data_IF_513789775483
#
_entry.id   IF_513789775483
#
_cell.length_a   1.000
_cell.length_b   1.000
_cell.length_c   1.000
_cell.angle_alpha   90.00
_cell.angle_beta   90.00
_cell.angle_gamma   90.00
#
_symmetry.space_group_name_H-M   'P 1'
#
loop_
_entity.id
_entity.type
_entity.pdbx_description
1 polymer ?
#
# COMPACT_ATOMS: atom_id res chain seq x y z
N UNK A 1 5.73 -12.09 -25.51
CA UNK A 1 3.76 -12.00 -25.40
C UNK A 1 3.69 -12.39 -24.07
N UNK A 2 4.07 -13.77 -23.97
CA UNK A 2 3.55 -15.19 -23.27
C UNK A 2 4.36 -15.04 -22.12
N UNK A 3 5.26 -14.09 -21.58
CA UNK A 3 5.62 -13.87 -20.07
C UNK A 3 4.86 -12.89 -19.41
N UNK A 4 4.14 -11.96 -20.67
CA UNK A 4 3.45 -10.24 -19.83
C UNK A 4 1.75 -10.80 -19.36
N UNK A 5 1.31 -12.27 -20.33
CA UNK A 5 0.01 -12.13 -19.58
C UNK A 5 0.55 -13.28 -18.19
N UNK A 6 1.45 -14.32 -18.05
CA UNK A 6 1.23 -14.52 -16.89
C UNK A 6 1.75 -13.80 -15.41
N UNK A 7 2.70 -12.34 -15.96
CA UNK A 7 2.90 -11.66 -14.62
C UNK A 7 1.23 -10.61 -14.43
N UNK A 8 0.50 -10.63 -15.64
CA UNK A 8 -0.88 -9.94 -15.94
C UNK A 8 -1.51 -10.98 -14.51
N UNK A 9 -1.31 -12.22 -14.83
CA UNK A 9 -2.25 -13.00 -13.73
C UNK A 9 -1.67 -13.07 -12.49
N UNK A 10 -0.75 -13.08 -11.92
CA UNK A 10 0.25 -12.98 -11.03
C UNK A 10 -0.67 -11.21 -9.87
N UNK A 11 -0.45 -10.73 -10.74
CA UNK A 11 -1.17 -8.95 -10.83
C UNK A 11 -2.63 -9.19 -10.30
N UNK A 12 -3.45 -9.81 -11.22
CA UNK A 12 -4.63 -10.43 -10.47
C UNK A 12 -4.55 -10.45 -8.96
N UNK A 13 -3.90 -11.43 -9.16
CA UNK A 13 -4.08 -12.31 -7.99
C UNK A 13 -3.73 -11.53 -6.49
N UNK A 14 -2.75 -10.79 -6.80
CA UNK A 14 -2.30 -10.08 -5.61
C UNK A 14 -2.94 -8.50 -5.21
N UNK A 15 -3.99 -8.52 -6.28
CA UNK A 15 -5.17 -7.61 -6.16
C UNK A 15 -6.24 -7.62 -5.16
N UNK A 16 -6.55 -9.41 -4.61
CA UNK A 16 -7.74 -9.81 -4.05
C UNK A 16 -7.14 -10.79 -2.83
N UNK A 17 -6.19 -10.20 -2.00
CA UNK A 17 -5.91 -10.62 -1.10
C UNK A 17 -6.12 -9.90 -0.06
N UNK A 18 -7.32 -9.70 0.67
CA UNK A 18 -7.66 -9.35 1.74
C UNK A 18 -8.07 -9.97 2.11
N UNK A 19 -6.73 -10.13 3.11
CA UNK A 19 -6.98 -11.13 4.43
C UNK A 19 -7.44 -9.84 5.58
N UNK A 20 -8.26 -10.64 6.05
CA UNK A 20 -8.70 -10.31 7.58
C UNK A 20 -7.64 -9.72 8.52
N UNK A 21 -7.90 -8.18 8.17
CA UNK A 21 -6.71 -7.03 9.32
C UNK A 21 -6.72 -7.44 10.54
N UNK A 22 -6.49 -8.67 11.32
CA UNK A 22 -6.59 -8.46 12.87
C UNK A 22 -5.24 -7.68 13.18
N UNK A 23 -5.74 -6.31 13.98
CA UNK A 23 -4.58 -5.56 14.39
C UNK A 23 -4.64 -6.13 15.37
N UNK A 24 -3.05 -6.28 15.59
CA UNK A 24 -2.84 -7.27 16.77
C UNK A 24 -2.33 -6.58 18.00
N UNK A 25 -2.07 -6.82 19.27
CA UNK A 25 -1.52 -6.16 20.53
C UNK A 25 -0.08 -6.06 20.34
N UNK A 26 1.14 -6.34 19.42
CA UNK A 26 2.30 -5.93 19.44
C UNK A 26 3.12 -4.44 18.89
N UNK A 27 4.16 -4.46 19.64
CA UNK A 27 4.58 -2.68 19.94
C UNK A 27 4.48 -2.61 18.42
N UNK A 28 4.60 -1.15 18.28
CA UNK A 28 4.56 -0.28 17.38
C UNK A 28 5.50 0.67 17.07
N UNK A 29 5.62 0.98 15.67
CA UNK A 29 6.99 1.92 15.70
C UNK A 29 6.42 2.69 14.71
N UNK A 30 7.63 4.22 14.30
CA UNK A 30 7.11 4.98 13.47
C UNK A 30 8.12 4.85 12.28
N UNK A 31 8.80 3.59 11.87
CA UNK A 31 9.91 3.17 10.91
C UNK A 31 9.61 2.00 10.79
N UNK A 32 9.61 1.83 8.90
CA UNK A 32 10.24 0.49 8.42
C UNK A 32 11.31 0.56 7.51
N UNK A 33 11.37 -1.26 7.62
CA UNK A 33 12.68 -1.66 6.88
C UNK A 33 12.14 -2.35 5.68
N UNK A 34 13.10 -2.29 4.52
CA UNK A 34 12.11 -2.40 2.95
C UNK A 34 13.11 -3.90 3.08
N UNK A 35 12.02 -4.76 3.23
CA UNK A 35 12.46 -6.66 3.25
C UNK A 35 13.26 -7.18 2.09
N UNK A 36 13.14 -6.13 1.00
CA UNK A 36 13.59 -6.61 -0.34
C UNK A 36 14.92 -5.99 -0.53
N UNK A 37 15.09 -5.04 0.11
CA UNK A 37 16.64 -3.84 -0.04
C UNK A 37 17.37 -4.39 0.70
N UNK A 38 18.87 -5.11 -0.04
CA UNK A 38 20.61 -5.05 0.58
C UNK A 38 20.55 -4.41 1.52
N UNK A 39 20.21 -3.15 1.71
CA UNK A 39 20.65 -2.64 2.82
C UNK A 39 19.61 -2.50 3.50
N UNK A 40 19.30 -2.88 4.98
CA UNK A 40 18.35 -2.39 5.74
C UNK A 40 18.09 -1.16 6.24
N UNK A 41 17.71 -0.27 5.12
CA UNK A 41 17.53 1.14 5.75
C UNK A 41 16.07 1.17 6.64
N UNK A 42 16.12 2.01 7.33
CA UNK A 42 15.05 2.48 8.16
C UNK A 42 14.16 3.73 6.98
N UNK A 43 12.95 3.53 6.90
CA UNK A 43 12.14 4.60 6.38
C UNK A 43 11.50 5.20 7.44
N UNK A 44 11.54 6.39 8.15
CA UNK A 44 10.40 6.92 8.82
C UNK A 44 8.93 6.90 8.39
N UNK A 45 7.81 6.57 8.79
CA UNK A 45 6.44 6.52 8.30
C UNK A 45 6.33 8.27 8.71
N UNK A 46 5.03 8.68 7.86
CA UNK A 46 4.23 9.87 8.00
C UNK A 46 3.94 10.11 8.91
N UNK A 47 4.04 11.21 10.15
CA UNK A 47 3.54 11.85 10.89
C UNK A 47 2.06 11.19 11.82
N UNK A 48 1.87 10.78 12.67
CA UNK A 48 0.60 9.71 13.24
C UNK A 48 0.21 8.62 12.57
N UNK A 49 1.21 7.90 11.82
CA UNK A 49 1.38 6.65 11.23
C UNK A 49 2.43 5.76 11.96
N UNK A 50 2.11 4.26 12.37
CA UNK A 50 3.31 3.44 12.81
C UNK A 50 2.94 2.08 12.57
N UNK A 51 4.06 1.30 12.26
CA UNK A 51 4.03 -0.32 11.58
C UNK A 51 3.23 -1.15 12.57
N UNK A 52 2.36 -1.80 13.02
CA UNK A 52 1.86 -2.61 13.59
C UNK A 52 2.53 -4.00 13.11
N UNK A 53 3.58 -4.58 13.56
CA UNK A 53 4.67 -5.95 13.74
C UNK A 53 3.58 -6.94 13.67
N UNK A 54 3.11 -6.88 14.43
CA UNK A 54 1.93 -8.00 14.78
C UNK A 54 0.56 -8.43 13.48
N UNK A 55 0.03 -7.34 13.16
CA UNK A 55 -0.38 -7.66 11.80
C UNK A 55 0.35 -7.81 10.33
N UNK A 56 1.33 -7.90 10.37
CA UNK A 56 2.49 -8.18 9.23
C UNK A 56 1.97 -9.29 8.91
N UNK A 57 2.20 -9.88 7.88
CA UNK A 57 2.51 -11.24 6.81
C UNK A 57 2.82 -11.55 5.79
N UNK A 58 3.79 -12.65 6.14
CA UNK A 58 4.55 -12.81 4.91
C UNK A 58 4.08 -14.27 4.07
N UNK A 59 4.46 -14.35 2.72
CA UNK A 59 4.12 -15.65 1.78
C UNK A 59 4.92 -15.98 0.67
N UNK A 60 5.45 -17.02 0.23
CA UNK A 60 6.94 -17.22 -0.66
C UNK A 60 6.45 -16.19 -2.21
N UNK A 61 5.40 -15.73 -1.85
CA UNK A 61 5.36 -14.45 -3.01
C UNK A 61 4.72 -13.00 -2.79
N UNK A 62 5.00 -12.87 -1.65
CA UNK A 62 5.00 -11.41 -1.10
C UNK A 62 4.70 -10.76 0.43
N UNK A 63 5.21 -9.90 1.16
CA UNK A 63 5.35 -9.54 2.21
C UNK A 63 4.70 -8.23 2.52
N UNK A 64 3.37 -8.46 3.16
CA UNK A 64 2.38 -7.45 3.81
C UNK A 64 2.98 -6.40 5.15
N UNK A 65 3.12 -5.10 4.70
CA UNK A 65 3.50 -4.42 6.39
C UNK A 65 2.32 -3.96 6.52
N UNK A 66 1.58 -3.53 7.68
CA UNK A 66 0.51 -3.15 8.00
C UNK A 66 0.86 -2.04 9.28
N UNK A 67 0.28 -0.70 8.84
CA UNK A 67 0.33 0.36 9.35
C UNK A 67 -0.60 0.88 9.55
N UNK A 68 -0.84 2.00 10.72
CA UNK A 68 -2.23 2.40 11.36
C UNK A 68 -1.85 3.51 11.95
N UNK A 69 -3.02 4.02 12.30
CA UNK A 69 -2.89 5.25 13.06
C UNK A 69 -2.13 5.12 14.83
N UNK A 70 -1.25 6.10 15.16
CA UNK A 70 -0.80 6.10 16.40
C UNK A 70 -0.10 7.55 16.68
N UNK A 71 -0.57 7.54 18.10
CA UNK A 71 0.14 8.94 18.73
C UNK A 71 1.38 8.49 19.39
N UNK A 72 2.50 9.16 19.47
CA UNK A 72 3.76 9.26 20.43
C UNK A 72 2.97 9.72 21.26
N UNK A 73 3.70 9.00 22.59
CA UNK A 73 2.95 9.14 23.90
C UNK A 73 5.16 9.44 24.60
N UNK A 74 4.96 10.69 25.31
CA UNK A 74 6.14 10.74 26.30
C UNK A 74 6.02 10.22 27.72
N UNK A 75 6.48 9.41 28.10
CA UNK A 75 6.51 9.02 29.95
C UNK A 75 7.69 9.27 30.20
N UNK A 76 8.11 10.52 30.58
CA UNK A 76 9.83 10.62 31.12
C UNK A 76 10.98 10.39 30.09
N UNK A 77 11.79 9.24 30.37
CA UNK A 77 12.70 9.25 29.31
C UNK A 77 12.49 8.21 28.12
N UNK A 78 11.15 7.58 28.19
CA UNK A 78 11.14 6.58 27.25
C UNK A 78 9.97 7.04 26.34
N UNK A 79 10.12 7.21 24.75
CA UNK A 79 9.01 7.67 23.98
C UNK A 79 8.58 6.00 23.49
N UNK A 80 7.20 5.91 23.26
CA UNK A 80 6.39 4.88 23.12
C UNK A 80 5.42 5.02 21.92
N UNK A 81 4.68 4.23 20.97
CA UNK A 81 3.83 4.97 20.52
C UNK A 81 2.38 3.92 20.58
N UNK A 82 1.47 4.53 21.12
CA UNK A 82 -0.16 4.33 21.72
C UNK A 82 -0.96 4.20 20.06
N UNK A 83 -1.64 3.05 19.99
CA UNK A 83 -2.59 2.94 18.93
C UNK A 83 -4.03 3.66 19.05
N UNK A 84 -3.99 4.61 17.72
CA UNK A 84 -5.56 5.42 17.84
C UNK A 84 -6.63 4.89 17.67
N UNK A 85 -8.14 4.87 17.91
CA UNK A 85 -8.95 4.24 17.00
C UNK A 85 -8.61 4.34 15.34
N UNK A 86 -8.73 3.18 14.79
CA UNK A 86 -8.50 2.51 13.57
C UNK A 86 -9.39 3.55 12.63
N UNK A 87 -8.74 4.92 11.82
CA UNK A 87 -9.62 5.34 10.92
C UNK A 87 -8.99 5.13 9.52
N UNK A 88 -7.65 5.13 9.48
CA UNK A 88 -7.40 4.39 8.01
C UNK A 88 -6.03 3.18 8.96
N UNK A 89 -6.16 2.58 7.61
CA UNK A 89 -5.43 1.46 7.41
C UNK A 89 -4.36 1.49 6.22
N UNK A 90 -3.31 1.21 6.39
CA UNK A 90 -2.10 1.57 5.08
C UNK A 90 -1.77 0.07 5.21
N UNK A 91 -1.88 -0.41 4.04
CA UNK A 91 -0.80 -2.08 3.82
C UNK A 91 -0.24 -1.36 2.88
N UNK A 92 1.08 -1.99 2.97
CA UNK A 92 2.35 -1.73 1.81
C UNK A 92 2.88 -3.53 1.51
N UNK A 93 2.32 -3.83 0.22
CA UNK A 93 2.86 -5.32 -0.13
C UNK A 93 3.83 -4.74 -1.04
N UNK A 94 4.88 -5.92 -0.37
CA UNK A 94 6.24 -6.21 -1.64
C UNK A 94 6.00 -7.22 -2.16
N UNK A 95 5.83 -7.53 -3.72
CA UNK A 95 6.14 -8.41 -4.29
C UNK A 95 7.50 -9.00 -5.16
N UNK A 96 7.58 -10.09 -4.95
CA UNK A 96 9.17 -10.56 -5.45
C UNK A 96 9.19 -10.84 -6.71
N UNK A 97 8.31 -10.33 -6.86
CA UNK A 97 8.40 -10.48 -9.18
C UNK A 97 9.34 -9.04 -9.02
N UNK A 98 10.46 -9.61 -10.21
CA UNK A 98 11.04 -8.14 -10.69
C UNK A 98 10.58 -7.91 -11.65
N UNK A 99 10.97 -6.70 -11.64
CA UNK A 99 10.49 -5.65 -12.91
C UNK A 99 11.71 -6.30 -14.42
N UNK A 100 11.21 -5.99 -15.60
CA UNK A 100 12.07 -6.49 -16.35
C UNK A 100 13.09 -5.17 -16.79
N UNK A 101 14.03 -5.54 -17.10
CA UNK A 101 15.04 -4.64 -17.35
C UNK A 101 14.76 -3.54 -17.90
N UNK A 102 14.63 -4.06 -19.27
CA UNK A 102 14.35 -3.62 -20.44
C UNK A 102 13.46 -2.36 -20.70
N UNK A 103 12.72 -2.09 -19.53
CA UNK A 103 11.69 -1.34 -19.61
C UNK A 103 11.79 0.12 -18.48
N UNK A 104 11.75 1.38 -18.91
CA UNK A 104 11.76 2.36 -17.88
C UNK A 104 10.52 2.28 -16.91
N UNK A 105 10.90 2.62 -15.77
CA UNK A 105 9.66 2.48 -14.57
C UNK A 105 8.66 3.32 -14.99
N UNK A 106 8.57 4.63 -15.88
CA UNK A 106 7.50 5.42 -16.45
C UNK A 106 7.10 4.67 -17.06
N UNK A 107 7.20 4.11 -18.18
CA UNK A 107 6.57 3.17 -19.05
C UNK A 107 5.71 2.06 -18.88
N UNK A 108 6.63 1.47 -17.98
CA UNK A 108 5.85 0.13 -17.24
C UNK A 108 4.84 0.79 -16.07
N UNK A 109 4.88 1.43 -15.39
CA UNK A 109 3.55 2.34 -14.58
C UNK A 109 2.54 2.71 -15.41
N UNK A 110 2.80 2.78 -16.77
CA UNK A 110 1.96 3.41 -17.73
C UNK A 110 1.38 2.51 -18.30
N UNK A 111 1.88 1.21 -18.75
CA UNK A 111 1.31 0.18 -18.64
C UNK A 111 0.34 -0.56 -18.02
N UNK A 112 0.91 -0.60 -16.74
CA UNK A 112 -0.04 -1.29 -15.49
C UNK A 112 -1.17 -0.12 -15.88
N UNK A 113 -1.12 1.16 -15.76
CA UNK A 113 -2.44 1.76 -15.56
C UNK A 113 -2.90 2.13 -16.88
N UNK A 114 -2.81 1.59 -17.83
CA UNK A 114 -3.58 1.38 -18.94
C UNK A 114 -4.17 -0.21 -18.98
N UNK A 115 -3.29 -0.94 -18.48
CA UNK A 115 -3.95 -2.66 -18.18
C UNK A 115 -5.29 -2.43 -17.26
N UNK A 116 -5.55 -1.80 -16.32
CA UNK A 116 -5.89 -1.70 -15.29
C UNK A 116 -7.36 -1.50 -15.39
N UNK A 117 -8.63 -2.51 -15.98
CA UNK A 117 -9.68 -2.51 -16.09
C UNK A 117 -10.43 -2.21 -14.72
N UNK A 118 -11.27 -1.58 -14.20
CA UNK A 118 -11.98 -1.61 -13.09
C UNK A 118 -13.34 -2.62 -13.36
N UNK A 119 -13.60 -3.06 -13.95
CA UNK A 119 -14.42 -4.20 -14.21
C UNK A 119 -14.39 -4.78 -13.13
N UNK A 120 -12.89 -5.44 -13.26
CA UNK A 120 -12.35 -6.77 -12.74
C UNK A 120 -12.27 -6.78 -11.36
N UNK A 121 -11.97 -5.56 -10.75
CA UNK A 121 -12.48 -5.20 -9.62
C UNK A 121 -13.85 -5.64 -8.76
N UNK A 122 -14.41 -5.54 -9.34
CA UNK A 122 -15.89 -5.62 -9.34
C UNK A 122 -16.55 -6.78 -8.80
N UNK A 123 -16.01 -7.91 -9.62
CA UNK A 123 -15.86 -9.20 -9.12
C UNK A 123 -15.24 -9.87 -7.53
N UNK A 124 -14.85 -9.13 -7.12
CA UNK A 124 -13.65 -9.57 -6.26
C UNK A 124 -14.39 -8.80 -4.78
N UNK A 125 -15.76 -8.02 -4.86
CA UNK A 125 -16.70 -7.78 -4.07
C UNK A 125 -17.83 -7.95 -4.20
N UNK A 126 -17.95 -9.47 -4.50
CA UNK A 126 -19.43 -9.89 -4.48
C UNK A 126 -20.90 -9.33 -3.91
N UNK A 127 -20.32 -8.57 -2.76
CA UNK A 127 -21.71 -8.29 -1.80
C UNK A 127 -21.59 -6.70 -1.47
N UNK A 128 -20.62 -5.93 -2.27
CA UNK A 128 -20.54 -4.50 -2.36
C UNK A 128 -20.29 -3.64 -3.11
N UNK A 129 -21.04 -2.54 -2.93
CA UNK A 129 -20.61 -1.52 -4.41
C UNK A 129 -19.23 -0.69 -4.69
N UNK A 130 -18.66 -0.86 -5.59
CA UNK A 130 -17.48 -0.13 -5.89
C UNK A 130 -18.02 1.15 -6.74
N UNK A 131 -17.15 2.26 -6.30
CA UNK A 131 -17.72 3.56 -6.85
C UNK A 131 -16.34 3.93 -7.32
N UNK A 132 -16.03 4.22 -8.38
CA UNK A 132 -14.89 4.73 -9.04
C UNK A 132 -14.33 5.51 -8.91
N UNK A 133 -13.23 6.50 -8.74
CA UNK A 133 -12.52 7.74 -8.79
C UNK A 133 -11.68 8.00 -9.83
N UNK A 134 -10.84 8.52 -9.53
CA UNK A 134 -9.92 9.37 -10.29
C UNK A 134 -8.85 8.09 -10.42
N UNK A 135 -8.27 7.91 -11.33
CA UNK A 135 -6.91 7.38 -11.58
C UNK A 135 -5.58 8.10 -12.34
N UNK A 136 -4.70 8.37 -11.41
CA UNK A 136 -3.60 9.60 -12.42
C UNK A 136 -2.09 8.65 -12.06
N UNK A 137 -1.51 8.70 -12.91
CA UNK A 137 -0.05 8.20 -13.13
C UNK A 137 0.80 9.92 -12.96
N UNK A 138 1.80 9.57 -11.79
CA UNK A 138 2.46 10.60 -11.62
C UNK A 138 4.12 9.89 -12.05
N UNK A 139 5.77 10.73 -11.95
CA UNK A 139 7.01 10.37 -12.31
C UNK A 139 7.43 9.06 -11.56
N UNK A 140 7.06 8.66 -10.23
CA UNK A 140 7.42 7.77 -9.71
C UNK A 140 6.19 6.55 -9.17
N UNK A 141 5.15 6.67 -9.15
CA UNK A 141 3.98 5.95 -9.16
C UNK A 141 2.82 5.91 -9.83
N UNK A 142 1.90 5.55 -10.13
CA UNK A 142 0.64 5.89 -10.60
C UNK A 142 -0.86 5.37 -9.13
N UNK A 143 -1.74 5.95 -9.40
CA UNK A 143 -2.66 5.44 -7.82
C UNK A 143 -4.01 5.43 -8.78
N UNK A 144 -5.10 4.56 -8.17
CA UNK A 144 -6.52 4.73 -8.14
C UNK A 144 -7.08 5.08 -7.24
N UNK A 145 -8.36 5.75 -7.17
CA UNK A 145 -9.12 5.62 -6.20
C UNK A 145 -10.80 4.87 -6.43
N UNK A 146 -10.81 4.28 -5.10
CA UNK A 146 -12.12 3.94 -5.69
C UNK A 146 -13.07 3.89 -3.78
N UNK A 147 -14.71 3.90 -3.95
CA UNK A 147 -15.22 4.06 -2.28
C UNK A 147 -15.76 2.55 -2.50
N UNK A 148 -15.54 1.72 -1.38
CA UNK A 148 -16.33 0.66 -1.21
C UNK A 148 -17.72 0.59 -0.37
N UNK A 149 -18.71 0.46 -0.72
CA UNK A 149 -19.97 0.76 -0.10
C UNK A 149 -20.76 -0.89 -0.09
N UNK A 150 -20.87 -1.15 1.83
CA UNK A 150 -21.06 -2.10 2.25
C UNK A 150 -22.67 -2.15 2.23
N UNK A 151 -23.13 -2.93 2.91
CA UNK A 151 -25.03 -3.23 2.75
C UNK A 151 -25.34 -2.44 3.67
N UNK A 152 -24.68 -1.86 4.78
CA UNK A 152 -24.65 -1.09 5.98
C UNK A 152 -24.97 -0.04 5.28
N UNK A 153 -24.85 1.06 4.20
CA UNK A 153 -24.44 2.02 3.57
C UNK A 153 -23.19 2.88 3.87
N UNK A 154 -22.10 2.20 4.72
CA UNK A 154 -21.03 2.61 5.37
C UNK A 154 -20.52 3.16 4.36
N UNK A 155 -19.23 3.91 3.85
CA UNK A 155 -17.98 4.08 2.72
C UNK A 155 -17.18 3.78 3.47
N UNK A 156 -16.33 3.22 2.95
CA UNK A 156 -14.88 2.90 2.93
C UNK A 156 -13.86 3.56 1.48
N UNK A 157 -13.32 4.65 2.30
CA UNK A 157 -12.59 5.32 0.56
C UNK A 157 -11.02 4.44 0.95
N UNK A 158 -10.56 4.17 -0.44
CA UNK A 158 -9.50 3.27 -1.21
C UNK A 158 -8.93 3.79 -1.88
N UNK A 159 -7.30 4.33 -1.57
CA UNK A 159 -6.30 4.55 -2.25
C UNK A 159 -5.62 3.64 -2.70
N UNK A 160 -5.57 2.53 -3.83
CA UNK A 160 -4.22 1.90 -4.58
C UNK A 160 -3.29 2.84 -4.81
N UNK A 161 -1.72 2.78 -4.43
CA UNK A 161 -0.54 3.15 -5.18
C UNK A 161 0.56 2.09 -6.11
N UNK A 162 0.84 2.47 -6.96
CA UNK A 162 1.56 1.12 -7.24
C UNK A 162 2.79 2.33 -7.76
N UNK A 163 4.25 1.29 -6.90
CA UNK A 163 5.73 2.26 -7.46
C UNK A 163 6.72 0.79 -7.58
N UNK A 164 7.42 1.06 -7.98
CA UNK A 164 8.76 0.49 -7.94
C UNK A 164 9.42 0.98 -7.02
N UNK A 165 10.44 -0.10 -5.92
CA UNK A 165 11.58 -0.50 -5.05
C UNK A 165 12.71 -1.41 -5.73
N UNK A 166 13.57 -0.87 -5.48
CA UNK A 166 14.45 -1.75 -6.17
C UNK A 166 14.06 -2.95 -7.51
N UNK A 167 13.59 -2.10 -8.10
CA UNK A 167 13.23 -3.15 -9.71
C UNK A 167 11.83 -4.04 -8.96
N UNK A 168 11.50 -3.95 -7.60
CA UNK A 168 10.36 -5.34 -7.74
C UNK A 168 9.11 -3.99 -7.42
N UNK A 169 7.90 -4.54 -8.06
CA UNK A 169 6.46 -3.63 -7.95
C UNK A 169 6.57 -3.70 -6.01
N UNK A 170 5.88 -2.72 -5.61
CA UNK A 170 5.30 -2.33 -4.14
C UNK A 170 3.83 -2.03 -4.61
N UNK A 171 2.94 -2.55 -3.99
CA UNK A 171 1.75 -1.91 -3.93
C UNK A 171 1.31 -1.39 -2.35
N UNK A 172 1.07 0.05 -1.99
CA UNK A 172 0.12 0.58 -1.39
C UNK A 172 -0.90 0.86 -1.42
N UNK A 173 -1.94 0.45 -0.41
CA UNK A 173 -3.51 0.12 -0.26
C UNK A 173 -3.72 1.08 0.71
N UNK A 174 -4.07 2.26 0.73
CA UNK A 174 -4.98 3.13 2.16
C UNK A 174 -5.90 3.02 2.11
N UNK A 175 -6.72 2.37 3.37
CA UNK A 175 -8.29 1.98 3.25
C UNK A 175 -8.59 2.93 4.42
N UNK A 176 -9.60 3.90 4.66
CA UNK A 176 -9.66 4.76 5.57
C UNK A 176 -11.74 4.78 5.97
N UNK A 177 -12.37 4.89 6.54
CA UNK A 177 -13.46 5.06 6.68
C UNK A 177 -14.35 6.56 7.00
N UNK A 178 -13.23 7.45 7.25
CA UNK A 178 -13.32 9.01 7.04
C UNK A 178 -12.41 9.04 5.08
N UNK A 179 -13.43 10.07 4.67
CA UNK A 179 -12.46 10.61 3.37
C UNK A 179 -10.95 11.24 3.88
N UNK A 180 -10.23 10.40 4.08
CA UNK A 180 -8.67 11.21 3.91
C UNK A 180 -8.59 12.25 3.79
N UNK A 181 -7.76 13.33 4.63
CA UNK A 181 -7.21 14.85 4.11
C UNK A 181 -6.67 15.16 2.53
N UNK A 182 -6.53 15.74 2.00
CA UNK A 182 -5.42 16.05 1.33
C UNK A 182 -4.08 15.65 1.84
N UNK A 183 -3.91 16.49 3.09
CA UNK A 183 -2.69 16.45 3.37
C UNK A 183 -1.56 15.01 3.55
N UNK A 184 -2.90 14.11 4.22
CA UNK A 184 -2.88 12.43 4.37
C UNK A 184 -2.10 11.94 3.12
N UNK A 185 -3.03 12.34 1.96
CA UNK A 185 -2.41 11.91 1.05
C UNK A 185 -1.30 12.17 0.51
N UNK A 186 -0.75 13.70 0.49
CA UNK A 186 0.59 14.03 0.42
C UNK A 186 1.55 13.76 1.00
N UNK A 187 1.47 12.89 2.24
CA UNK A 187 2.34 13.02 3.28
C UNK A 187 2.61 11.10 2.83
N UNK A 188 1.84 10.67 2.44
CA UNK A 188 2.00 9.19 1.84
C UNK A 188 2.78 9.28 0.55
N UNK A 189 2.48 10.81 -0.50
CA UNK A 189 2.94 10.35 -1.60
C UNK A 189 4.63 10.84 -1.57
N UNK A 190 4.71 11.72 -0.69
CA UNK A 190 6.07 12.27 -0.50
C UNK A 190 6.91 10.92 0.26
N UNK A 191 6.50 10.38 1.37
CA UNK A 191 7.21 8.71 1.12
C UNK A 191 7.62 7.94 0.63
N UNK A 192 6.55 7.80 -0.51
CA UNK A 192 6.82 6.86 -1.79
C UNK A 192 7.86 6.77 -2.37
N UNK A 193 7.68 8.60 -2.86
CA UNK A 193 9.02 9.14 -3.41
C UNK A 193 10.55 9.17 -2.52
N UNK A 194 10.38 9.15 -1.11
CA UNK A 194 11.88 9.00 -0.77
C UNK A 194 12.04 7.26 -1.00
N UNK A 195 11.00 6.19 -0.63
CA UNK A 195 11.46 5.16 -0.83
C UNK A 195 11.86 4.68 -2.44
N UNK A 196 11.30 5.44 -3.39
CA UNK A 196 11.64 5.11 -4.47
C UNK A 196 13.05 5.86 -5.13
N UNK A 197 13.85 6.26 -4.52
CA UNK A 197 14.97 6.69 -4.42
C UNK A 197 15.91 5.79 -4.58
N UNK A 198 16.90 5.55 -5.48
CA UNK A 198 17.59 4.63 -5.33
C UNK A 198 18.78 4.68 -4.21
N UNK A 199 19.14 3.59 -3.67
CA UNK A 199 19.91 3.58 -2.56
C UNK A 199 21.51 3.58 -3.34
N UNK A 200 22.05 5.03 -3.18
CA UNK A 200 22.96 5.18 -3.28
C UNK A 200 24.57 5.07 -2.85
#
# INVERSE_FOLDING_TARGET
MKNLSRMLGVFYLLLFLNGCLSIGSGPLTNSISIPASQFKVKHKLPKGFCLDRSANSSTGLQETLVVTNCIEVNNGDKLYFSRRPVDTIVNITFTHSKFPKEISQKKYLSEIADKMEFKKFSAAFSNKKLIYGDKKLRNKFFYVNFQIVGSSKRREFVRKYFFLIDKKVVIMTILSYHKPSKSTYSSFESFITKLSKPSS
#
